data_IF_274613283358
#
_entry.id   IF_274613283358
#
_cell.length_a   1.000
_cell.length_b   1.000
_cell.length_c   1.000
_cell.angle_alpha   90.00
_cell.angle_beta   90.00
_cell.angle_gamma   90.00
#
_symmetry.space_group_name_H-M   'P 1'
#
loop_
_entity.id
_entity.type
_entity.pdbx_description
1 polymer ?
#
# COMPACT_ATOMS: atom_id res chain seq x y z
N UNK A 1 -12.12 13.28 16.36
CA UNK A 1 -12.36 12.60 15.03
C UNK A 1 -12.89 11.59 15.29
N UNK A 2 -14.28 11.04 14.21
CA UNK A 2 -15.00 9.86 14.74
C UNK A 2 -14.21 8.98 13.71
N UNK A 3 -14.50 7.80 14.01
CA UNK A 3 -14.18 6.50 13.07
C UNK A 3 -15.00 6.11 12.24
N UNK A 4 -14.78 5.61 10.83
CA UNK A 4 -15.84 4.93 9.87
C UNK A 4 -15.70 3.58 10.34
N UNK A 5 -16.81 2.58 10.03
CA UNK A 5 -16.50 1.49 10.13
C UNK A 5 -15.60 0.97 8.85
N UNK A 6 -14.67 -0.23 9.05
CA UNK A 6 -14.02 -0.79 8.10
C UNK A 6 -14.28 -1.29 7.05
N UNK A 7 -15.81 -2.44 7.55
CA UNK A 7 -16.55 -3.32 6.70
C UNK A 7 -17.87 -1.68 5.47
N UNK A 8 -17.92 -1.30 6.37
CA UNK A 8 -19.33 0.11 5.82
C UNK A 8 -18.78 1.85 6.08
N UNK A 9 -18.74 1.72 4.85
CA UNK A 9 -18.25 3.60 5.07
C UNK A 9 -19.40 4.45 5.38
N UNK A 10 -20.81 4.33 5.73
CA UNK A 10 -21.60 4.75 5.67
C UNK A 10 -22.13 4.58 7.36
N UNK A 11 -21.64 3.63 7.82
CA UNK A 11 -21.51 3.46 9.49
C UNK A 11 -20.27 4.33 10.02
N UNK A 12 -20.76 4.60 10.99
CA UNK A 12 -19.41 5.10 12.42
C UNK A 12 -19.01 3.62 13.00
N UNK A 13 -17.76 3.40 13.49
CA UNK A 13 -17.48 2.56 14.08
C UNK A 13 -17.90 2.82 15.51
N UNK A 14 -18.54 1.54 16.09
CA UNK A 14 -19.22 1.22 17.79
C UNK A 14 -18.15 0.02 18.71
N UNK A 15 -16.68 0.32 17.79
CA UNK A 15 -15.91 -1.48 18.52
C UNK A 15 -16.53 -2.50 18.67
N UNK A 16 -17.43 -3.10 17.43
CA UNK A 16 -18.19 -3.99 17.91
C UNK A 16 -16.72 -5.34 17.66
N UNK A 17 -15.74 -5.08 16.78
CA UNK A 17 -14.52 -6.02 17.19
C UNK A 17 -15.05 -6.72 15.97
N UNK A 18 -15.59 -7.03 15.37
CA UNK A 18 -15.97 -8.03 14.04
C UNK A 18 -14.89 -7.84 12.96
N UNK A 19 -14.50 -6.39 12.62
CA UNK A 19 -13.58 -6.97 11.84
C UNK A 19 -11.67 -7.07 12.32
N UNK A 20 -12.00 -7.59 13.67
CA UNK A 20 -11.01 -8.31 13.60
C UNK A 20 -10.71 -9.65 13.92
N UNK A 21 -11.73 -10.24 13.75
CA UNK A 21 -11.91 -11.79 13.08
C UNK A 21 -11.70 -12.48 11.58
N UNK A 22 -11.06 -13.75 12.10
CA UNK A 22 -10.55 -14.26 10.79
C UNK A 22 -11.85 -14.89 10.04
N UNK A 23 -11.82 -14.20 8.45
CA UNK A 23 -12.69 -14.67 7.41
C UNK A 23 -12.84 -16.41 7.07
N UNK A 24 -11.60 -16.86 7.75
CA UNK A 24 -12.07 -18.18 7.31
C UNK A 24 -12.10 -19.00 8.85
N UNK A 25 -12.09 -18.72 9.63
CA UNK A 25 -12.40 -19.32 11.24
C UNK A 25 -12.88 -18.42 12.19
N UNK A 26 -14.24 -18.16 12.17
CA UNK A 26 -15.00 -17.43 13.61
C UNK A 26 -14.68 -17.26 14.61
N UNK A 27 -13.99 -18.08 15.35
CA UNK A 27 -13.20 -18.63 16.42
C UNK A 27 -11.78 -17.78 17.04
N UNK A 28 -11.11 -17.36 15.80
CA UNK A 28 -9.74 -17.39 15.51
C UNK A 28 -9.77 -15.51 15.43
N UNK A 29 -8.94 -14.81 16.12
CA UNK A 29 -8.59 -13.36 15.73
C UNK A 29 -7.65 -13.28 14.41
N UNK A 30 -8.05 -12.25 13.49
CA UNK A 30 -7.35 -12.33 12.44
C UNK A 30 -5.76 -11.60 13.08
N UNK A 31 -5.20 -12.69 12.31
CA UNK A 31 -2.96 -12.53 12.43
C UNK A 31 -2.80 -12.35 11.66
N UNK A 32 -3.44 -11.33 10.45
CA UNK A 32 -3.27 -11.28 9.45
C UNK A 32 -2.10 -11.90 8.17
N UNK A 33 -2.27 -13.75 8.41
CA UNK A 33 -1.90 -14.68 7.76
C UNK A 33 -1.96 -14.51 5.97
N UNK A 34 -3.00 -13.48 5.99
CA UNK A 34 -3.13 -13.57 4.28
C UNK A 34 -3.93 -14.84 3.91
N UNK A 35 -4.16 -16.46 4.59
CA UNK A 35 -4.64 -17.11 3.97
C UNK A 35 -5.93 -17.34 3.24
N UNK A 36 -6.92 -16.46 3.64
CA UNK A 36 -8.31 -15.89 3.34
C UNK A 36 -7.94 -15.27 2.14
N UNK A 37 -6.84 -14.76 1.56
CA UNK A 37 -6.58 -14.25 0.18
C UNK A 37 -6.12 -14.87 -1.05
N UNK A 38 -5.97 -16.66 -0.53
CA UNK A 38 -4.91 -17.25 -1.14
C UNK A 38 -6.20 -18.47 -1.76
N UNK A 39 -6.97 -17.67 -2.93
CA UNK A 39 -8.05 -18.40 -3.63
C UNK A 39 -7.21 -18.34 -4.80
N UNK A 40 -7.74 -20.40 -4.95
CA UNK A 40 -7.20 -20.93 -6.54
C UNK A 40 -5.47 -21.13 -6.50
N UNK A 41 -4.71 -20.98 -5.17
CA UNK A 41 -3.48 -21.60 -4.78
C UNK A 41 -2.31 -20.73 -4.82
N UNK A 42 -2.64 -19.25 -5.11
CA UNK A 42 -2.18 -17.94 -5.45
C UNK A 42 -2.05 -17.18 -4.06
N UNK A 43 -0.64 -17.16 -3.79
CA UNK A 43 -0.63 -16.55 -2.80
C UNK A 43 -0.93 -14.64 -2.64
N UNK A 44 -1.04 -14.05 -3.81
CA UNK A 44 -1.58 -12.67 -4.08
C UNK A 44 -2.10 -12.94 -5.72
N UNK A 45 -3.52 -12.57 -6.15
CA UNK A 45 -3.94 -12.38 -7.01
C UNK A 45 -2.86 -11.48 -8.47
N UNK A 46 -2.33 -11.58 -8.87
CA UNK A 46 -1.56 -12.20 -10.17
C UNK A 46 -2.48 -11.06 -11.33
N UNK A 47 -2.52 -9.97 -11.86
CA UNK A 47 -3.05 -9.01 -12.86
C UNK A 47 -2.03 -9.58 -14.20
N UNK A 48 -2.19 -10.25 -14.65
CA UNK A 48 -1.40 -10.61 -16.10
C UNK A 48 -1.55 -9.69 -16.74
N UNK A 49 -0.51 -8.74 -17.40
CA UNK A 49 -0.78 -8.03 -18.28
C UNK A 49 -0.37 -8.49 -19.48
N UNK A 50 -1.25 -8.63 -20.27
CA UNK A 50 -1.01 -9.28 -21.92
C UNK A 50 -0.06 -8.22 -23.04
N UNK A 51 -0.58 -6.78 -22.53
CA UNK A 51 0.05 -5.94 -23.07
C UNK A 51 0.23 -4.45 -23.04
N UNK A 52 0.90 -3.24 -23.15
CA UNK A 52 1.00 -2.22 -22.50
C UNK A 52 1.05 -1.38 -23.75
N UNK A 53 0.07 -0.36 -23.99
CA UNK A 53 0.06 0.68 -24.99
C UNK A 53 0.42 1.93 -24.37
N UNK A 54 1.42 2.36 -25.60
CA UNK A 54 2.17 3.59 -25.31
C UNK A 54 1.11 5.05 -26.16
N UNK A 55 1.02 4.42 -26.82
CA UNK A 55 -0.42 5.25 -28.11
C UNK A 55 -1.56 5.26 -27.51
N UNK A 56 -2.31 6.45 -27.04
CA UNK A 56 -4.22 6.10 -27.34
C UNK A 56 -4.56 5.60 -28.76
N UNK A 57 -3.61 6.48 -29.54
CA UNK A 57 -4.45 5.96 -30.87
C UNK A 57 -4.68 4.31 -31.57
N UNK A 58 -3.86 3.77 -31.05
CA UNK A 58 -3.80 1.97 -30.67
C UNK A 58 -4.58 1.92 -29.99
N UNK A 59 -5.39 2.01 -29.02
CA UNK A 59 -6.43 1.45 -28.37
C UNK A 59 -8.05 1.58 -29.01
N UNK A 60 -8.07 0.12 -29.26
CA UNK A 60 -9.75 -0.46 -29.74
C UNK A 60 -11.01 -0.05 -29.26
N UNK A 61 -11.78 0.10 -29.59
CA UNK A 61 -12.91 0.01 -29.36
C UNK A 61 -13.32 -1.67 -27.94
N UNK A 62 -12.33 -2.69 -28.05
CA UNK A 62 -12.38 -3.75 -27.41
C UNK A 62 -11.54 -4.28 -26.17
N UNK A 63 -10.21 -3.07 -26.14
CA UNK A 63 -9.82 -2.99 -25.13
C UNK A 63 -10.34 -2.11 -23.77
N UNK A 64 -11.45 -1.11 -24.55
CA UNK A 64 -11.90 -0.60 -23.37
C UNK A 64 -13.13 -1.41 -23.10
N UNK A 65 -12.69 -2.28 -21.70
CA UNK A 65 -13.97 -3.20 -21.04
C UNK A 65 -14.79 -1.89 -20.48
N UNK A 66 -16.02 -1.69 -20.98
CA UNK A 66 -17.10 -1.08 -20.04
C UNK A 66 -17.51 -1.97 -19.48
N UNK A 67 -17.14 -2.30 -18.27
CA UNK A 67 -17.28 -2.48 -16.60
C UNK A 67 -17.52 -1.31 -16.18
N UNK A 68 -18.96 -1.29 -16.05
CA UNK A 68 -19.48 -0.22 -15.29
C UNK A 68 -18.72 -0.44 -14.02
N UNK A 69 -17.68 0.68 -13.72
CA UNK A 69 -16.98 1.31 -12.24
C UNK A 69 -18.20 2.06 -11.58
N UNK A 70 -19.32 1.45 -11.01
CA UNK A 70 -20.59 2.46 -10.67
C UNK A 70 -20.33 2.85 -8.92
N UNK A 71 -19.24 2.33 -8.56
CA UNK A 71 -19.05 2.91 -7.08
C UNK A 71 -17.71 3.29 -6.89
N UNK A 72 -16.41 3.76 -7.61
CA UNK A 72 -15.37 4.61 -7.44
C UNK A 72 -15.44 5.53 -7.83
N UNK A 73 -16.31 6.74 -6.77
CA UNK A 73 -16.40 8.02 -6.43
C UNK A 73 -15.53 8.54 -5.68
N UNK A 74 -13.77 8.17 -6.89
CA UNK A 74 -13.01 8.65 -6.11
C UNK A 74 -12.56 10.40 -6.86
N UNK A 75 -12.99 11.33 -6.18
CA UNK A 75 -12.95 12.60 -7.11
C UNK A 75 -11.42 13.00 -7.31
N UNK A 76 -10.98 13.24 -7.90
CA UNK A 76 -9.47 12.87 -8.77
C UNK A 76 -9.25 14.68 -8.60
N UNK A 77 -9.78 15.57 -8.38
CA UNK A 77 -10.15 16.52 -8.39
C UNK A 77 -9.69 17.19 -6.70
N UNK A 78 -9.98 16.07 -5.59
CA UNK A 78 -10.26 16.37 -4.53
C UNK A 78 -8.66 15.97 -4.37
N UNK A 79 -8.14 14.82 -4.59
CA UNK A 79 -6.25 14.07 -4.68
C UNK A 79 -5.64 14.71 -4.97
N UNK A 80 -6.01 15.53 -6.12
CA UNK A 80 -4.98 16.74 -6.99
C UNK A 80 -5.08 17.94 -5.72
N UNK A 81 -6.10 18.35 -4.80
CA UNK A 81 -5.98 18.94 -4.40
C UNK A 81 -5.07 19.27 -3.18
N UNK A 82 -5.27 17.99 -2.37
CA UNK A 82 -4.77 17.02 -1.42
C UNK A 82 -3.22 17.53 -1.67
N UNK A 83 -2.58 16.60 -2.69
CA UNK A 83 -1.46 16.76 -3.45
C UNK A 83 -0.60 18.32 -3.82
N UNK A 84 -1.20 19.68 -4.17
CA UNK A 84 -1.27 20.40 -4.78
C UNK A 84 0.03 20.69 -3.61
N UNK A 85 0.05 20.73 -2.38
CA UNK A 85 1.24 21.38 -1.56
C UNK A 85 2.51 20.72 -1.68
N UNK A 86 2.62 19.69 -1.98
CA UNK A 86 3.80 18.83 -2.03
C UNK A 86 4.29 19.08 -3.50
N UNK A 87 5.32 20.00 -4.04
CA UNK A 87 6.06 20.08 -4.97
C UNK A 87 7.15 19.18 -5.32
N UNK A 88 7.69 18.58 -5.96
CA UNK A 88 8.18 18.21 -6.38
C UNK A 88 9.75 18.22 -6.16
N UNK A 89 10.03 19.89 -5.93
CA UNK A 89 11.15 20.68 -5.38
C UNK A 89 11.04 20.06 -3.59
N UNK A 90 10.00 19.60 -2.96
CA UNK A 90 9.72 19.64 -1.26
C UNK A 90 10.07 18.17 -0.87
N UNK A 91 10.18 17.43 -2.22
CA UNK A 91 10.73 16.18 -1.75
C UNK A 91 11.81 15.51 -2.28
N UNK A 92 13.11 15.73 -1.26
CA UNK A 92 14.23 15.17 -1.80
C UNK A 92 14.22 13.26 -1.84
N UNK A 93 14.14 13.03 -2.83
CA UNK A 93 14.60 11.47 -3.18
C UNK A 93 15.64 11.08 -3.91
N UNK A 94 16.15 10.35 -3.36
CA UNK A 94 17.67 10.42 -4.17
C UNK A 94 17.58 8.55 -3.88
N UNK A 95 18.92 7.96 -5.04
CA UNK A 95 18.45 6.33 -4.95
C UNK A 95 19.31 5.85 -3.91
N UNK A 96 18.98 4.67 -3.56
CA UNK A 96 19.96 4.28 -2.22
C UNK A 96 21.60 4.06 -2.48
N UNK A 97 21.53 3.67 -3.87
CA UNK A 97 23.47 3.48 -4.78
C UNK A 97 23.78 4.75 -4.45
N UNK A 98 23.21 5.83 -4.45
CA UNK A 98 23.94 7.29 -4.72
C UNK A 98 24.15 7.53 -3.05
N UNK A 99 23.50 6.69 -1.91
CA UNK A 99 24.40 7.12 -0.83
C UNK A 99 24.82 6.43 -0.30
N UNK A 100 26.35 6.73 0.09
CA UNK A 100 27.42 5.89 0.39
C UNK A 100 27.06 5.27 1.46
N UNK A 101 27.47 3.94 1.81
CA UNK A 101 27.18 2.69 2.41
C UNK A 101 25.65 2.84 3.15
N UNK A 102 24.76 3.25 2.47
CA UNK A 102 23.35 3.04 2.48
C UNK A 102 22.89 1.47 2.49
N UNK A 103 23.49 0.88 1.09
CA UNK A 103 23.50 -0.44 0.55
C UNK A 103 23.92 -1.47 1.64
N UNK A 104 24.66 -1.21 1.70
CA UNK A 104 25.99 -2.20 3.38
C UNK A 104 24.64 -2.12 4.15
N UNK A 105 24.16 -1.18 4.49
CA UNK A 105 23.22 -1.59 5.86
C UNK A 105 21.95 -1.89 5.55
N UNK A 106 21.68 -1.78 4.56
CA UNK A 106 20.30 -2.72 3.98
C UNK A 106 20.48 -4.34 3.83
N UNK A 107 21.93 -4.44 3.23
CA UNK A 107 22.31 -5.60 2.96
C UNK A 107 22.11 -6.49 4.78
N UNK A 108 22.53 -5.77 5.90
CA UNK A 108 22.50 -6.21 7.45
C UNK A 108 21.57 -5.55 8.41
N UNK A 109 20.32 -5.70 7.43
CA UNK A 109 18.71 -5.11 8.43
C UNK A 109 19.14 -6.02 9.67
N UNK A 110 19.13 -7.32 9.71
CA UNK A 110 19.24 -8.33 10.29
C UNK A 110 20.03 -7.67 12.17
N UNK A 111 20.82 -7.26 11.84
CA UNK A 111 22.39 -6.86 12.74
C UNK A 111 22.15 -5.65 12.91
N UNK A 112 20.86 -4.44 12.31
CA UNK A 112 21.04 -3.46 12.86
C UNK A 112 19.90 -2.80 13.02
N UNK A 113 19.08 -3.81 13.94
CA UNK A 113 18.18 -2.93 14.97
C UNK A 113 18.24 -1.68 15.43
N UNK A 114 18.94 -1.56 15.82
CA UNK A 114 19.39 -0.47 16.46
C UNK A 114 19.79 1.02 15.52
N UNK A 115 19.89 0.81 14.75
CA UNK A 115 20.19 2.20 13.22
C UNK A 115 19.21 1.78 12.34
N UNK A 116 18.73 1.02 11.97
CA UNK A 116 17.32 0.99 11.06
C UNK A 116 16.56 -0.18 11.26
N UNK A 117 15.10 0.42 11.41
CA UNK A 117 13.82 -0.51 11.68
C UNK A 117 12.75 -0.02 10.76
N UNK A 118 12.53 -1.87 10.26
CA UNK A 118 11.58 -2.10 9.81
C UNK A 118 9.93 -1.63 10.09
N UNK A 119 9.00 -0.66 9.84
CA UNK A 119 8.00 -0.31 10.94
C UNK A 119 6.53 -1.26 9.93
N UNK A 120 6.83 -1.08 8.44
CA UNK A 120 5.83 -1.74 7.80
C UNK A 120 6.44 -2.70 6.49
N UNK A 121 6.03 -3.38 5.85
CA UNK A 121 6.61 -4.16 4.56
C UNK A 121 7.36 -3.16 3.92
N UNK A 122 8.77 -3.31 3.69
CA UNK A 122 9.42 -2.56 2.63
C UNK A 122 9.68 -0.23 3.10
N UNK A 123 8.88 -0.92 4.46
CA UNK A 123 8.75 0.75 4.95
C UNK A 123 10.13 0.74 5.99
N UNK A 124 11.68 1.19 5.89
CA UNK A 124 12.49 1.12 6.96
C UNK A 124 12.88 2.57 7.43
N UNK A 125 12.87 2.98 8.66
CA UNK A 125 13.33 4.39 9.64
C UNK A 125 14.44 3.80 9.95
N UNK A 126 15.72 4.99 9.75
CA UNK A 126 16.74 5.32 9.85
C UNK A 126 16.94 6.10 11.57
N UNK A 127 17.56 5.76 12.21
CA UNK A 127 17.54 6.46 13.79
C UNK A 127 18.62 7.07 13.39
N UNK A 128 18.71 8.68 13.55
CA UNK A 128 20.14 9.08 13.55
C UNK A 128 20.23 9.22 15.21
N UNK A 129 21.61 8.50 15.70
CA UNK A 129 21.76 8.66 16.38
C UNK A 129 22.67 10.05 16.39
N UNK A 130 22.10 11.27 17.58
CA UNK A 130 23.05 12.26 17.64
C UNK A 130 24.44 12.00 18.00
N UNK A 131 25.32 12.23 17.74
CA UNK A 131 26.78 12.53 18.09
C UNK A 131 26.41 13.37 18.94
N UNK A 132 26.82 13.14 20.20
CA UNK A 132 27.08 14.20 21.61
C UNK A 132 28.51 14.61 21.29
#
# INVERSE_FOLDING_TARGET
MVKTCVFESNKVCNNCGECNICDLDSNKLCNNCGKCLQLEGYDVKAIDIDEIIDDLSEVNEYDTCEEKIEDINIDIDSLKLLNRDLKDSDISLEYIDDVDGLNDLLDNIDNSDEVIKEVFPGLLIVNKKTKK
#
